data_IF_759549666639
#
_entry.id   IF_759549666639
#
_cell.length_a   1.000
_cell.length_b   1.000
_cell.length_c   1.000
_cell.angle_alpha   90.00
_cell.angle_beta   90.00
_cell.angle_gamma   90.00
#
_symmetry.space_group_name_H-M   'P 1'
#
loop_
_entity.id
_entity.type
_entity.pdbx_description
1 polymer ?
#
# COMPACT_ATOMS: atom_id res chain seq x y z
N UNK A 1 13.54 -3.86 3.58
CA UNK A 1 14.18 -4.63 2.02
C UNK A 1 12.75 -5.48 2.18
N UNK A 2 11.96 -4.93 0.38
CA UNK A 2 10.86 -5.80 -0.28
C UNK A 2 11.59 -7.32 -0.44
N UNK A 3 10.37 -7.85 -0.36
CA UNK A 3 10.16 -9.34 0.04
C UNK A 3 9.35 -9.92 -0.90
N UNK A 4 9.53 -11.10 -1.87
CA UNK A 4 9.34 -11.40 -2.79
C UNK A 4 8.55 -12.92 -2.22
N UNK A 5 7.25 -13.27 -2.68
CA UNK A 5 7.28 -14.76 -2.80
C UNK A 5 6.97 -15.25 -3.95
N UNK A 6 7.65 -16.13 -3.54
CA UNK A 6 7.88 -17.19 -5.33
C UNK A 6 7.15 -18.31 -4.85
N UNK A 7 6.27 -18.58 -5.68
CA UNK A 7 5.66 -19.85 -6.04
C UNK A 7 5.61 -20.66 -7.48
N UNK A 8 6.35 -21.41 -7.47
CA UNK A 8 7.28 -21.78 -8.18
C UNK A 8 7.06 -23.72 -7.65
N UNK A 9 6.85 -24.64 -8.61
CA UNK A 9 6.90 -26.14 -8.43
C UNK A 9 8.16 -26.73 -8.64
N UNK A 10 9.09 -26.38 -10.10
CA UNK A 10 10.26 -26.52 -10.44
C UNK A 10 11.08 -26.20 -9.36
N UNK A 11 11.82 -26.91 -8.86
CA UNK A 11 13.09 -26.60 -7.80
C UNK A 11 13.82 -25.39 -7.96
N UNK A 12 14.39 -26.16 -9.66
CA UNK A 12 15.49 -25.83 -9.88
C UNK A 12 15.38 -24.24 -10.53
N UNK A 13 14.29 -24.10 -10.84
CA UNK A 13 13.53 -22.80 -11.27
C UNK A 13 12.97 -21.68 -10.36
N UNK A 14 12.42 -21.90 -8.94
CA UNK A 14 12.53 -21.58 -7.98
C UNK A 14 13.63 -20.89 -7.12
N UNK A 15 15.17 -22.12 -7.69
CA UNK A 15 16.15 -21.55 -6.83
C UNK A 15 16.92 -20.49 -7.87
N UNK A 16 17.28 -20.46 -8.86
CA UNK A 16 17.06 -19.67 -10.10
C UNK A 16 16.67 -18.33 -10.12
N UNK A 17 15.03 -18.17 -9.86
CA UNK A 17 14.59 -17.02 -9.66
C UNK A 17 14.80 -16.19 -8.21
N UNK A 18 14.92 -17.10 -7.37
CA UNK A 18 14.93 -16.63 -6.00
C UNK A 18 16.57 -16.04 -5.73
N UNK A 19 17.58 -16.84 -6.65
CA UNK A 19 18.48 -16.22 -6.43
C UNK A 19 18.90 -14.76 -7.08
N UNK A 20 18.24 -14.75 -8.52
CA UNK A 20 18.55 -14.00 -9.20
C UNK A 20 17.64 -12.56 -8.19
N UNK A 21 16.68 -12.65 -7.36
CA UNK A 21 15.86 -11.27 -6.82
C UNK A 21 16.64 -11.04 -5.60
N UNK A 22 17.09 -12.07 -4.62
CA UNK A 22 18.44 -11.53 -4.28
C UNK A 22 19.41 -10.96 -4.33
N UNK A 23 20.08 -11.29 -5.43
CA UNK A 23 21.22 -10.29 -6.49
C UNK A 23 20.77 -9.01 -6.54
N UNK A 24 19.22 -8.90 -6.95
CA UNK A 24 18.57 -7.64 -7.34
C UNK A 24 18.47 -6.55 -5.67
N UNK A 25 18.48 -7.06 -4.80
CA UNK A 25 18.00 -6.41 -3.23
C UNK A 25 16.93 -6.91 -3.04
N UNK A 26 16.17 -8.02 -3.11
CA UNK A 26 15.05 -8.43 -2.89
C UNK A 26 15.18 -9.55 -1.70
N UNK A 27 14.08 -9.24 -0.65
CA UNK A 27 13.97 -10.47 0.10
C UNK A 27 13.09 -11.97 -0.70
N UNK A 28 13.38 -12.81 -0.29
CA UNK A 28 12.79 -14.36 -1.06
C UNK A 28 11.94 -14.97 -0.14
N UNK A 29 11.11 -15.57 -0.74
CA UNK A 29 9.89 -16.12 0.75
C UNK A 29 9.49 -17.84 -0.57
N UNK A 30 9.96 -18.64 -0.17
CA UNK A 30 9.33 -19.67 -0.83
C UNK A 30 8.38 -20.52 -0.74
N UNK A 31 7.32 -20.65 -1.21
CA UNK A 31 6.43 -21.30 -1.17
C UNK A 31 6.21 -22.57 -1.64
N UNK A 32 6.11 -23.57 -0.84
CA UNK A 32 5.92 -25.28 -1.77
C UNK A 32 5.40 -25.88 -1.10
N UNK A 33 4.32 -25.47 -0.11
CA UNK A 33 3.01 -26.39 0.59
C UNK A 33 1.88 -25.27 -0.39
N UNK A 34 1.80 -25.78 -1.71
CA UNK A 34 0.86 -25.37 -2.70
C UNK A 34 -1.09 -25.17 -2.31
N UNK A 35 -1.15 -26.50 -1.42
CA UNK A 35 -2.80 -26.34 -0.98
C UNK A 35 -3.05 -25.53 0.46
N UNK A 36 -2.31 -24.93 0.85
CA UNK A 36 -2.34 -23.89 2.03
C UNK A 36 -1.24 -22.11 1.79
N UNK A 37 -1.02 -22.47 0.09
CA UNK A 37 -0.41 -20.80 -0.74
C UNK A 37 -0.81 -19.92 -0.07
N UNK A 38 -2.07 -19.38 -0.01
CA UNK A 38 -3.11 -18.26 -0.05
C UNK A 38 -2.41 -17.98 1.88
N UNK A 39 -3.15 -19.11 2.77
CA UNK A 39 -2.60 -18.93 4.31
C UNK A 39 -1.65 -18.53 4.48
N UNK A 40 -0.30 -19.18 3.94
CA UNK A 40 0.90 -18.65 3.78
C UNK A 40 1.44 -17.53 3.20
N UNK A 41 0.96 -17.30 2.41
CA UNK A 41 1.46 -15.96 1.97
C UNK A 41 0.70 -14.58 2.44
N UNK A 42 -0.51 -14.98 3.13
CA UNK A 42 -1.27 -13.99 3.88
C UNK A 42 -0.71 -13.64 5.38
N UNK A 43 -0.06 -14.70 6.14
CA UNK A 43 0.46 -14.40 7.39
C UNK A 43 1.80 -13.87 7.10
N UNK A 44 2.76 -14.49 5.99
CA UNK A 44 3.91 -13.54 5.66
C UNK A 44 4.02 -12.35 5.17
N UNK A 45 3.03 -12.16 4.59
CA UNK A 45 2.91 -10.76 3.90
C UNK A 45 3.81 -10.29 3.27
N UNK A 46 4.11 -10.47 2.10
CA UNK A 46 5.03 -10.22 1.48
C UNK A 46 4.38 -8.78 -0.03
N UNK A 47 5.30 -8.08 0.01
CA UNK A 47 5.39 -7.30 -0.74
C UNK A 47 4.63 -7.25 -2.23
N UNK A 48 5.21 -8.58 -2.64
CA UNK A 48 4.98 -9.04 -4.63
C UNK A 48 4.45 -10.45 -3.95
N UNK A 49 3.88 -11.11 -4.94
CA UNK A 49 3.75 -12.39 -5.54
C UNK A 49 4.14 -13.01 -6.57
N UNK A 50 4.92 -13.69 -6.73
CA UNK A 50 5.62 -14.18 -7.96
C UNK A 50 4.78 -15.75 -8.54
N UNK A 51 4.33 -15.90 -9.27
CA UNK A 51 3.37 -17.24 -9.48
C UNK A 51 3.19 -17.62 -10.69
N UNK A 52 3.86 -19.25 -10.61
CA UNK A 52 3.46 -20.08 -12.08
C UNK A 52 1.74 -19.97 -11.57
N UNK A 53 1.19 -20.48 -12.87
CA UNK A 53 -0.41 -21.00 -12.95
C UNK A 53 0.09 -22.62 -12.89
N UNK A 54 1.09 -23.29 -13.19
CA UNK A 54 1.18 -24.50 -13.74
C UNK A 54 1.89 -25.47 -12.65
N UNK A 55 0.71 -25.40 -11.91
CA UNK A 55 1.38 -26.02 -9.99
C UNK A 55 0.53 -27.48 -10.13
N UNK A 56 1.21 -28.35 -9.45
CA UNK A 56 0.76 -29.61 -8.98
C UNK A 56 -0.69 -29.34 -7.95
N UNK A 57 -1.57 -30.44 -8.07
CA UNK A 57 -2.62 -30.53 -7.39
C UNK A 57 -3.79 -29.26 -7.19
N UNK A 58 -2.83 -28.04 -7.21
CA UNK A 58 -4.00 -26.57 -7.10
C UNK A 58 -3.69 -25.93 -8.16
N UNK A 59 -4.73 -25.16 -8.77
CA UNK A 59 -4.48 -24.07 -10.27
C UNK A 59 -3.94 -22.72 -9.73
N UNK A 60 -2.95 -22.45 -10.04
CA UNK A 60 -2.23 -20.74 -10.01
C UNK A 60 -3.51 -20.27 -9.93
N UNK A 61 -4.24 -20.15 -10.86
CA UNK A 61 -5.55 -19.09 -11.27
C UNK A 61 -6.24 -19.19 -10.42
N UNK A 62 -6.56 -20.49 -9.08
CA UNK A 62 -7.06 -20.08 -7.87
C UNK A 62 -6.40 -19.68 -6.92
N UNK A 63 -5.46 -19.95 -6.96
CA UNK A 63 -4.64 -19.36 -5.55
C UNK A 63 -4.43 -17.97 -5.86
N UNK A 64 -4.23 -17.10 -7.30
CA UNK A 64 -4.35 -15.55 -7.72
C UNK A 64 -5.94 -15.31 -7.38
N UNK A 65 -6.65 -15.62 -7.47
CA UNK A 65 -8.15 -15.16 -6.96
C UNK A 65 -8.21 -15.25 -5.94
N UNK A 66 -8.10 -16.40 -4.84
CA UNK A 66 -8.07 -16.27 -3.34
C UNK A 66 -7.16 -15.03 -2.68
N UNK A 67 -6.08 -15.19 -3.13
CA UNK A 67 -5.42 -13.88 -2.91
C UNK A 67 -5.56 -12.41 -3.12
N UNK A 68 -6.49 -12.31 -4.36
CA UNK A 68 -6.44 -10.93 -5.03
C UNK A 68 -8.27 -10.93 -3.93
N UNK A 69 -8.83 -11.96 -3.15
CA UNK A 69 -10.30 -11.70 -2.76
C UNK A 69 -9.87 -11.68 -1.12
N UNK A 70 -8.65 -12.04 -0.73
CA UNK A 70 -8.59 -11.78 0.75
C UNK A 70 -7.53 -10.86 1.01
N UNK A 71 -6.47 -10.23 -0.32
CA UNK A 71 -5.78 -9.60 0.13
C UNK A 71 -5.52 -8.59 -1.01
N UNK A 72 -4.63 -7.36 -0.56
CA UNK A 72 -4.11 -5.78 -1.28
C UNK A 72 -2.68 -6.46 -2.13
N UNK A 73 -2.10 -7.77 -1.53
CA UNK A 73 -0.78 -8.13 -2.63
C UNK A 73 -0.85 -7.77 -4.08
N UNK A 74 0.12 -7.30 -4.79
CA UNK A 74 0.15 -7.58 -6.02
C UNK A 74 0.97 -8.89 -6.37
N UNK A 75 0.07 -9.29 -7.44
CA UNK A 75 0.27 -10.89 -7.99
C UNK A 75 0.91 -10.70 -9.35
N UNK A 76 2.23 -10.92 -9.50
CA UNK A 76 2.64 -10.66 -10.93
C UNK A 76 2.67 -12.76 -11.59
N UNK A 77 1.88 -13.08 -12.55
CA UNK A 77 2.23 -14.68 -12.85
C UNK A 77 3.37 -14.57 -13.83
N UNK A 78 4.00 -15.52 -14.01
CA UNK A 78 5.27 -15.99 -14.42
C UNK A 78 4.97 -17.32 -14.82
N UNK A 79 4.64 -17.91 -15.51
CA UNK A 79 4.08 -18.80 -16.53
C UNK A 79 4.59 -19.75 -17.64
N UNK A 80 5.20 -20.91 -17.73
CA UNK A 80 4.91 -21.52 -19.75
C UNK A 80 3.71 -21.39 -20.22
N UNK A 81 2.62 -20.71 -19.76
CA UNK A 81 1.30 -20.27 -20.86
C UNK A 81 1.11 -19.73 -20.99
N UNK A 82 0.82 -19.48 -22.76
CA UNK A 82 1.56 -18.46 -23.93
C UNK A 82 0.09 -17.53 -24.46
N UNK A 83 -1.50 -18.42 -24.03
CA UNK A 83 -2.47 -18.31 -24.60
C UNK A 83 -3.04 -17.44 -24.15
N UNK A 84 -3.30 -16.35 -24.92
CA UNK A 84 -4.03 -14.40 -25.06
C UNK A 84 -5.27 -15.22 -23.50
N UNK A 85 -5.80 -16.37 -24.21
CA UNK A 85 -6.77 -16.89 -23.35
C UNK A 85 -6.78 -16.98 -21.63
N UNK A 86 -5.55 -17.39 -21.40
CA UNK A 86 -5.04 -17.34 -20.15
C UNK A 86 -4.30 -16.24 -19.35
N UNK A 87 -3.68 -15.42 -20.40
CA UNK A 87 -3.23 -14.24 -20.24
C UNK A 87 -4.75 -13.04 -19.24
N UNK A 88 -5.34 -13.27 -20.10
CA UNK A 88 -7.00 -12.62 -20.15
C UNK A 88 -7.62 -13.10 -19.01
N UNK A 89 -7.56 -14.21 -18.84
CA UNK A 89 -8.09 -14.84 -17.35
C UNK A 89 -7.23 -14.76 -15.94
N UNK A 90 -6.00 -14.79 -16.07
CA UNK A 90 -5.41 -14.52 -15.46
C UNK A 90 -5.51 -12.78 -14.71
N UNK A 91 -5.29 -11.86 -15.53
CA UNK A 91 -5.86 -10.31 -15.36
C UNK A 91 -7.36 -10.16 -14.94
N UNK A 92 -8.59 -10.93 -15.38
CA UNK A 92 -9.71 -11.08 -14.83
C UNK A 92 -9.39 -11.03 -13.68
N UNK A 93 -8.70 -12.51 -12.98
CA UNK A 93 -9.05 -12.84 -11.91
C UNK A 93 -8.05 -12.06 -10.89
N UNK A 94 -7.86 -10.56 -11.25
CA UNK A 94 -6.79 -9.65 -10.56
C UNK A 94 -5.60 -9.66 -10.56
N UNK A 95 -4.22 -10.49 -11.54
CA UNK A 95 -3.60 -10.63 -11.47
C UNK A 95 -3.18 -9.01 -12.12
N UNK A 96 -1.94 -9.07 -11.23
CA UNK A 96 -1.15 -6.90 -11.92
C UNK A 96 -0.23 -7.23 -12.90
N UNK A 97 -0.34 -7.95 -13.26
CA UNK A 97 0.99 -8.52 -14.32
C UNK A 97 1.09 -10.10 -14.86
N UNK A 98 1.48 -10.15 -16.14
CA UNK A 98 1.56 -11.47 -16.83
C UNK A 98 2.59 -11.52 -17.68
N UNK A 99 3.54 -12.65 -17.48
CA UNK A 99 4.45 -12.88 -17.89
C UNK A 99 4.92 -14.24 -18.72
N UNK A 100 5.18 -14.55 -19.94
CA UNK A 100 5.03 -15.78 -20.27
C UNK A 100 6.98 -16.33 -20.09
N UNK A 101 7.30 -17.38 -19.57
CA UNK A 101 8.78 -18.39 -19.80
C UNK A 101 8.62 -18.60 -21.07
N UNK A 102 10.31 -18.34 -21.82
CA UNK A 102 11.25 -17.83 -21.16
C UNK A 102 11.28 -16.35 -20.90
N UNK A 103 11.41 -15.95 -19.83
CA UNK A 103 11.44 -14.23 -19.78
C UNK A 103 12.83 -13.48 -18.97
N UNK A 104 12.93 -12.61 -20.34
CA UNK A 104 14.53 -12.54 -19.90
C UNK A 104 15.04 -11.57 -18.45
N UNK A 105 15.69 -11.66 -17.46
CA UNK A 105 15.70 -11.04 -16.35
C UNK A 105 15.49 -9.77 -16.32
N UNK A 106 15.98 -9.16 -17.23
CA UNK A 106 15.90 -7.53 -17.19
C UNK A 106 13.85 -6.99 -17.45
N UNK A 107 13.89 -7.48 -18.13
CA UNK A 107 12.46 -7.46 -18.50
C UNK A 107 11.79 -7.90 -16.50
N UNK A 108 11.52 -9.11 -15.98
CA UNK A 108 10.96 -9.65 -15.33
C UNK A 108 11.08 -8.59 -14.10
N UNK A 109 12.51 -8.23 -13.47
CA UNK A 109 12.50 -7.19 -12.64
C UNK A 109 11.90 -5.80 -13.04
N UNK A 110 12.20 -5.56 -14.38
CA UNK A 110 11.57 -4.04 -14.35
C UNK A 110 10.10 -4.01 -14.53
N UNK A 111 9.48 -5.10 -14.18
CA UNK A 111 8.08 -5.54 -14.06
C UNK A 111 7.52 -5.49 -12.47
N UNK A 112 8.18 -6.28 -11.77
CA UNK A 112 8.18 -5.75 -10.65
C UNK A 112 8.48 -4.71 -9.76
N UNK A 113 9.53 -4.01 -10.38
CA UNK A 113 9.71 -2.85 -9.33
C UNK A 113 8.49 -2.01 -10.24
N UNK A 114 7.76 -2.02 -11.52
CA UNK A 114 6.59 -1.15 -11.74
C UNK A 114 5.71 -1.11 -10.72
N UNK A 115 5.33 -2.48 -10.35
CA UNK A 115 4.27 -3.32 -9.77
C UNK A 115 5.06 -2.83 -8.70
N UNK A 116 6.04 -2.84 -7.97
CA UNK A 116 6.19 -2.55 -6.60
C UNK A 116 5.92 -1.06 -6.18
N UNK A 117 6.38 -0.37 -7.29
CA UNK A 117 6.70 1.33 -7.32
C UNK A 117 4.96 1.64 -7.35
N UNK A 118 3.86 1.45 -8.05
CA UNK A 118 2.79 1.48 -8.18
C UNK A 118 1.95 1.10 -6.45
N UNK A 119 2.20 0.05 -5.88
CA UNK A 119 1.55 -0.45 -4.92
C UNK A 119 2.48 0.49 -3.79
N UNK A 120 3.37 1.19 -3.93
CA UNK A 120 3.99 1.95 -2.88
C UNK A 120 3.47 3.10 -2.96
N UNK A 121 2.79 3.87 -4.09
CA UNK A 121 2.10 4.51 -4.22
C UNK A 121 0.65 5.17 -3.97
N UNK A 122 -0.33 3.55 -4.06
CA UNK A 122 -1.69 3.48 -3.26
C UNK A 122 -1.11 3.15 -1.87
N UNK A 123 -0.20 2.79 -1.50
CA UNK A 123 0.05 2.67 0.81
C UNK A 123 0.30 3.89 1.20
N UNK A 124 0.82 4.70 0.29
CA UNK A 124 0.68 6.70 0.46
C UNK A 124 -0.15 6.72 0.47
N UNK A 125 -1.08 6.79 -0.01
CA UNK A 125 -2.42 7.10 -0.25
C UNK A 125 -3.18 6.55 1.20
N UNK A 126 -3.54 8.00 1.51
CA UNK A 126 -4.82 7.89 2.90
C UNK A 126 -5.68 8.24 2.44
N UNK A 127 -7.20 7.40 2.47
CA UNK A 127 -8.65 7.24 2.38
C UNK A 127 -8.86 8.32 3.35
N UNK A 128 -9.68 9.32 3.31
CA UNK A 128 -10.32 10.14 4.38
C UNK A 128 -12.21 10.31 3.31
N UNK A 129 -13.05 10.68 4.21
CA UNK A 129 -14.44 10.78 4.03
C UNK A 129 -14.71 11.58 2.17
N UNK A 130 -14.51 11.38 1.32
CA UNK A 130 -14.42 12.45 0.40
C UNK A 130 -13.17 13.15 -0.27
N UNK A 131 -11.74 12.59 0.30
CA UNK A 131 -10.75 12.76 -0.18
C UNK A 131 -9.53 12.00 -0.18
N UNK A 132 -8.00 11.98 -0.52
CA UNK A 132 -7.04 11.10 -0.51
C UNK A 132 -6.00 11.77 0.07
N UNK A 133 -5.13 11.44 1.04
CA UNK A 133 -4.13 12.26 1.03
C UNK A 133 -3.06 11.72 0.87
N UNK A 134 -1.94 11.94 0.12
CA UNK A 134 -0.77 11.43 -0.07
C UNK A 134 0.16 11.73 1.25
N UNK A 135 0.75 10.68 1.41
CA UNK A 135 1.98 10.76 2.74
C UNK A 135 2.92 11.08 2.44
N UNK A 136 3.25 11.01 1.44
CA UNK A 136 4.55 11.18 1.11
C UNK A 136 4.94 12.76 0.49
N UNK A 137 4.00 13.54 -0.33
CA UNK A 137 4.32 14.79 -0.83
C UNK A 137 2.80 15.80 -0.06
N UNK A 138 2.32 15.28 0.56
CA UNK A 138 1.37 15.93 1.59
C UNK A 138 -0.24 16.37 0.55
N UNK A 139 0.00 16.02 -0.81
CA UNK A 139 -0.88 16.28 -2.01
C UNK A 139 -2.32 15.55 -1.46
N UNK A 140 -3.50 16.85 -0.96
CA UNK A 140 -4.73 16.28 -0.53
C UNK A 140 -5.32 16.30 -2.56
N UNK A 141 -6.78 15.04 -2.23
CA UNK A 141 -6.85 14.98 -4.07
C UNK A 141 -8.54 15.19 -3.28
N UNK A 142 -9.35 15.63 -4.21
CA UNK A 142 -10.69 15.82 -3.98
C UNK A 142 -11.65 15.93 -4.73
N UNK A 143 -12.20 14.94 -5.42
CA UNK A 143 -13.20 15.03 -6.61
C UNK A 143 -11.77 15.58 -7.87
N UNK A 144 -11.32 16.84 -8.68
CA UNK A 144 -11.12 17.06 -9.42
C UNK A 144 -10.15 17.63 -9.68
N UNK A 145 -10.13 18.29 -8.05
CA UNK A 145 -9.04 19.28 -7.92
C UNK A 145 -7.69 18.52 -6.56
N UNK A 146 -6.85 19.06 -6.32
CA UNK A 146 -5.56 18.89 -5.81
C UNK A 146 -4.98 19.66 -5.25
N UNK A 147 -4.36 19.77 -3.78
CA UNK A 147 -3.41 21.00 -3.43
C UNK A 147 -1.66 20.40 -2.50
N UNK A 148 -1.19 21.09 -2.62
CA UNK A 148 0.14 20.38 -1.98
C UNK A 148 -0.39 21.17 -0.25
N UNK A 149 -0.30 20.63 0.66
CA UNK A 149 -0.20 20.97 1.75
C UNK A 149 0.77 21.89 2.76
N UNK A 150 1.27 22.51 3.21
CA UNK A 150 2.38 22.52 3.82
C UNK A 150 2.79 21.50 4.67
N UNK A 151 3.69 21.24 5.02
CA UNK A 151 4.26 19.64 5.31
C UNK A 151 3.69 19.82 6.68
N UNK A 152 3.74 21.00 7.52
CA UNK A 152 3.26 20.58 9.24
C UNK A 152 2.12 20.27 9.10
N UNK A 153 0.80 21.26 7.73
CA UNK A 153 -0.45 20.67 8.36
C UNK A 153 -0.78 19.12 7.37
N UNK A 154 -0.06 18.96 6.53
CA UNK A 154 0.18 17.45 5.99
C UNK A 154 0.36 16.85 7.53
N UNK A 155 1.53 16.35 7.64
CA UNK A 155 1.52 15.63 9.34
C UNK A 155 0.20 15.64 10.32
N UNK A 156 0.15 16.94 10.60
CA UNK A 156 -1.22 16.70 11.47
C UNK A 156 -2.34 16.03 10.84
N UNK A 157 -2.67 16.44 9.55
CA UNK A 157 -4.08 15.75 8.80
C UNK A 157 -3.59 14.35 8.98
N UNK A 158 -2.17 13.76 8.17
CA UNK A 158 -2.59 12.02 8.49
C UNK A 158 -2.22 11.60 9.95
N UNK A 159 -1.62 12.56 10.76
CA UNK A 159 -1.68 11.42 12.02
C UNK A 159 -3.66 11.77 12.34
N UNK A 160 -4.22 12.63 12.28
CA UNK A 160 -5.66 12.91 12.73
C UNK A 160 -6.79 12.35 11.95
N UNK A 161 -6.30 11.50 10.59
CA UNK A 161 -6.58 10.28 9.89
C UNK A 161 -6.67 8.70 10.07
N UNK A 162 -5.13 9.24 10.88
CA UNK A 162 -4.69 7.22 11.29
C UNK A 162 -4.79 7.03 12.39
N UNK A 163 -5.77 8.08 13.80
CA UNK A 163 -5.65 7.28 14.94
C UNK A 163 -7.39 8.73 15.21
N UNK A 164 -8.35 7.35 16.04
CA UNK A 164 -9.36 7.90 16.52
C UNK A 164 -9.64 9.62 17.19
N UNK A 165 -8.42 9.19 18.09
CA UNK A 165 -7.99 10.54 18.53
C UNK A 165 -6.35 10.85 19.18
N UNK A 166 -5.93 11.94 18.88
CA UNK A 166 -4.63 12.62 18.91
C UNK A 166 -4.26 13.02 19.82
N UNK A 167 -3.73 13.09 21.04
CA UNK A 167 -3.19 13.75 22.13
C UNK A 167 -2.49 15.25 21.48
N UNK A 168 -2.65 16.40 22.62
CA UNK A 168 -1.32 17.23 21.88
C UNK A 168 -0.27 17.44 21.77
N UNK A 169 -0.14 16.65 23.02
CA UNK A 169 1.83 16.05 23.09
C UNK A 169 1.84 15.32 22.09
N UNK A 170 1.63 14.17 21.57
CA UNK A 170 1.70 13.46 20.01
C UNK A 170 1.66 14.42 19.04
N UNK A 171 0.97 15.03 19.20
CA UNK A 171 1.08 16.39 17.72
C UNK A 171 2.12 16.81 17.48
N UNK A 172 2.25 17.31 19.27
CA UNK A 172 3.96 18.73 19.50
C UNK A 172 5.01 17.46 18.79
N UNK A 173 5.14 16.58 19.08
CA UNK A 173 6.04 15.22 19.18
C UNK A 173 6.48 14.92 17.14
N UNK A 174 5.26 14.72 16.39
CA UNK A 174 4.84 15.05 15.26
C UNK A 174 5.34 16.27 14.24
N UNK A 175 5.20 17.09 15.14
CA UNK A 175 5.34 18.45 14.15
C UNK A 175 7.41 18.45 14.29
N UNK A 176 7.62 18.63 15.73
CA UNK A 176 8.62 19.04 16.35
C UNK A 176 9.83 17.55 16.94
N UNK A 177 9.53 17.09 16.93
CA UNK A 177 10.07 15.87 17.35
C UNK A 177 10.33 15.54 18.48
N UNK A 178 9.78 16.24 19.64
CA UNK A 178 9.93 16.58 21.16
C UNK A 178 9.22 16.59 21.69
N UNK A 179 9.11 16.30 23.15
CA UNK A 179 8.43 16.42 23.80
C UNK A 179 8.62 18.01 25.37
N UNK A 180 9.87 17.73 24.93
CA UNK A 180 10.00 18.82 26.10
C UNK A 180 9.85 19.71 25.97
N UNK A 181 9.35 20.93 24.68
CA UNK A 181 8.51 22.11 25.16
C UNK A 181 7.58 22.04 24.17
N UNK A 182 6.42 21.94 24.97
CA UNK A 182 4.98 22.04 24.16
C UNK A 182 4.47 23.55 24.24
N UNK A 183 4.77 23.89 22.95
CA UNK A 183 4.22 25.45 22.81
C UNK A 183 2.70 25.36 22.03
N UNK A 184 1.40 25.14 23.30
CA UNK A 184 0.52 24.96 22.98
C UNK A 184 -0.38 25.83 21.60
N UNK A 185 0.60 26.99 21.97
CA UNK A 185 0.02 28.17 20.92
C UNK A 185 0.52 28.04 19.42
N UNK A 186 1.30 27.47 19.35
CA UNK A 186 1.87 27.25 18.17
C UNK A 186 1.42 25.71 17.52
N UNK A 187 1.30 25.08 18.33
CA UNK A 187 0.13 23.61 17.86
C UNK A 187 -1.33 24.54 17.55
N UNK A 188 -2.08 25.31 17.90
CA UNK A 188 -3.36 25.75 17.52
C UNK A 188 -3.30 26.57 16.43
N UNK A 189 -2.19 27.72 16.33
CA UNK A 189 -1.91 28.14 15.00
C UNK A 189 -1.88 27.40 14.13
N UNK A 190 -0.98 26.37 14.08
CA UNK A 190 -0.88 25.25 13.24
C UNK A 190 -2.48 24.43 12.51
N UNK A 191 -3.48 23.78 13.58
CA UNK A 191 -4.18 23.31 13.62
C UNK A 191 -5.58 24.64 12.91
N UNK A 192 -5.42 25.74 13.53
CA UNK A 192 -6.40 26.84 13.03
C UNK A 192 -5.97 27.03 11.33
N UNK A 193 -4.51 26.80 10.86
CA UNK A 193 -4.34 27.06 10.07
C UNK A 193 -4.32 26.25 8.58
N UNK A 194 -4.77 24.78 9.04
CA UNK A 194 -5.19 23.53 8.79
C UNK A 194 -6.40 23.52 8.50
N UNK A 195 -7.68 23.98 9.37
CA UNK A 195 -8.81 24.43 9.70
C UNK A 195 -9.32 25.06 8.25
N UNK A 196 -8.71 26.27 8.06
CA UNK A 196 -8.79 27.33 7.22
C UNK A 196 -8.80 26.67 5.81
N UNK A 197 -7.64 25.72 5.44
CA UNK A 197 -6.83 24.79 4.46
C UNK A 197 -7.94 24.17 4.21
N UNK A 198 -8.48 23.55 4.82
CA UNK A 198 -9.71 22.27 4.59
C UNK A 198 -10.80 22.83 4.31
N UNK A 199 -11.20 24.27 5.08
CA UNK A 199 -12.60 24.94 4.14
C UNK A 199 -12.90 25.69 3.24
N UNK A 200 -11.16 26.12 2.73
CA UNK A 200 -11.13 26.38 1.43
C UNK A 200 -11.40 24.93 0.05
N UNK A 201 -10.96 24.07 0.51
CA UNK A 201 -11.11 22.56 -0.33
C UNK A 201 -12.99 22.64 0.05
N UNK A 202 -13.52 22.97 0.45
CA UNK A 202 -14.81 22.59 0.51
C UNK A 202 -15.50 21.30 1.91
N UNK A 203 -14.04 21.30 2.04
CA UNK A 203 -14.42 19.94 3.13
C UNK A 203 -15.15 20.19 4.07
N UNK A 204 -16.21 19.03 4.58
CA UNK A 204 -16.94 19.33 5.88
C UNK A 204 -16.56 19.12 7.10
N UNK A 205 -15.23 18.46 7.07
CA UNK A 205 -14.57 17.60 8.26
C UNK A 205 -14.00 18.54 9.09
N UNK A 206 -14.54 18.56 10.31
CA UNK A 206 -13.92 19.34 11.25
C UNK A 206 -13.17 18.35 12.58
N UNK A 207 -11.87 19.28 12.35
CA UNK A 207 -10.92 18.62 13.63
C UNK A 207 -11.68 19.97 14.70
N UNK A 208 -12.13 18.51 15.88
CA UNK A 208 -12.45 18.65 16.83
C UNK A 208 -11.46 19.25 17.85
N UNK A 209 -11.22 19.73 19.07
CA UNK A 209 -10.59 19.33 20.12
C UNK A 209 -11.82 18.74 21.52
N UNK A 210 -11.34 18.05 22.33
CA UNK A 210 -11.74 17.24 23.13
C UNK A 210 -11.18 17.79 24.26
N UNK A 211 -11.80 18.43 24.88
CA UNK A 211 -10.36 19.34 26.54
C UNK A 211 -10.14 18.53 27.27
N UNK A 212 -8.98 18.69 27.72
CA UNK A 212 -8.02 17.53 28.84
C UNK A 212 -7.56 16.44 27.69
N UNK A 213 -7.91 15.85 26.47
CA UNK A 213 -7.68 14.92 25.98
C UNK A 213 -7.00 14.71 24.43
N UNK A 214 -7.50 15.95 23.54
CA UNK A 214 -6.76 15.96 22.42
C UNK A 214 -7.41 16.38 21.32
N UNK A 215 -7.29 15.85 20.09
CA UNK A 215 -7.59 16.79 18.86
C UNK A 215 -8.49 15.12 17.68
N UNK A 216 -9.24 15.32 17.52
CA UNK A 216 -9.86 14.03 16.55
C UNK A 216 -10.00 14.81 15.30
N UNK A 217 -10.57 13.87 13.74
CA UNK A 217 -11.29 14.36 12.61
C UNK A 217 -12.30 13.93 13.15
N UNK A 218 -13.23 14.45 12.81
CA UNK A 218 -15.09 14.69 12.73
C UNK A 218 -15.37 13.76 11.44
N UNK A 219 -15.98 12.69 10.62
CA UNK A 219 -16.36 12.73 9.86
C UNK A 219 -18.15 13.27 9.63
N UNK A 220 -18.30 14.07 8.80
CA UNK A 220 -19.13 14.93 9.04
C UNK A 220 -20.45 13.15 8.19
N UNK A 221 -21.42 13.03 8.80
CA UNK A 221 -22.54 12.47 8.93
C UNK A 221 -23.27 13.47 7.95
N UNK A 222 -23.79 13.02 7.06
CA UNK A 222 -24.56 13.77 5.96
C UNK A 222 -25.41 13.13 6.82
N UNK A 223 -26.77 14.59 6.80
CA UNK A 223 -27.92 14.17 6.69
C UNK A 223 -29.17 13.34 6.13
#
# INVERSE_FOLDING_TARGET
>A
MKKIAVVEDEQHMRDELCTMLKRAGYATLEITAFENAVEQITALSPDLVLLDLNLPKISGFQICQNLKQKTSIPVLVLTSRDQLQDELQALKLGADEYLTKPCRKERLLARINNILKRYEGRSNLLEGPGFLLDRESYTIYIHNTSMILPKNQGKLLEALMTAELVSAEELCKILWGTTEYIDENALQVNLSRLKKTLATLGMKQRIVAIRGVGYRLERSMEP
#
